data_IF_779359735069
#
_entry.id   IF_779359735069
#
_cell.length_a   1.000
_cell.length_b   1.000
_cell.length_c   1.000
_cell.angle_alpha   90.00
_cell.angle_beta   90.00
_cell.angle_gamma   90.00
#
_symmetry.space_group_name_H-M   'P 1'
#
loop_
_entity.id
_entity.type
_entity.pdbx_description
1 polymer ?
#
# COMPACT_ATOMS: atom_id res chain seq x y z
N UNK A 1 29.26 41.62 -24.80
CA UNK A 1 28.02 40.90 -24.43
C UNK A 1 26.86 39.56 -24.93
N UNK A 2 27.56 40.08 -26.33
CA UNK A 2 26.88 38.74 -27.50
C UNK A 2 27.53 37.62 -27.30
N UNK A 3 29.25 37.58 -27.40
CA UNK A 3 30.16 36.49 -27.12
C UNK A 3 30.23 35.82 -25.61
N UNK A 4 29.59 36.40 -24.68
CA UNK A 4 29.66 35.79 -23.55
C UNK A 4 28.25 34.90 -23.70
N UNK A 5 26.90 35.70 -24.17
CA UNK A 5 26.05 34.67 -24.31
C UNK A 5 25.85 33.44 -25.62
N UNK A 6 26.79 33.67 -26.28
CA UNK A 6 26.81 32.81 -27.29
C UNK A 6 28.06 31.55 -26.74
N UNK A 7 29.14 31.65 -25.66
CA UNK A 7 29.41 30.94 -24.92
C UNK A 7 28.57 30.20 -23.86
N UNK A 8 27.58 30.73 -22.99
CA UNK A 8 26.46 30.47 -22.15
C UNK A 8 25.94 29.46 -22.71
N UNK A 9 25.62 30.15 -23.77
CA UNK A 9 24.22 29.26 -24.84
C UNK A 9 25.13 27.67 -25.45
N UNK A 10 26.41 27.82 -26.01
CA UNK A 10 27.28 26.58 -26.17
C UNK A 10 27.40 25.65 -25.22
N UNK A 11 27.65 26.14 -24.16
CA UNK A 11 27.78 25.62 -22.94
C UNK A 11 26.71 24.75 -22.16
N UNK A 12 25.44 25.85 -22.46
CA UNK A 12 24.04 24.26 -22.10
C UNK A 12 24.15 23.57 -23.35
N UNK A 13 24.22 23.96 -24.59
CA UNK A 13 23.77 22.91 -25.94
C UNK A 13 24.84 22.15 -25.25
N UNK A 14 26.09 21.83 -25.16
CA UNK A 14 26.87 20.72 -24.73
C UNK A 14 26.49 20.50 -23.82
N UNK A 15 25.91 20.83 -22.60
CA UNK A 15 25.82 20.38 -21.24
C UNK A 15 24.40 18.91 -21.13
N UNK A 16 23.18 20.29 -22.18
CA UNK A 16 22.40 19.16 -22.80
C UNK A 16 22.12 18.24 -23.41
N UNK A 17 23.41 18.05 -24.47
CA UNK A 17 24.02 17.19 -25.67
C UNK A 17 24.81 15.67 -25.14
N UNK A 18 25.36 16.29 -24.54
CA UNK A 18 26.46 15.44 -23.74
C UNK A 18 26.69 15.03 -22.60
N UNK A 19 27.13 16.02 -21.65
CA UNK A 19 27.51 15.67 -20.76
C UNK A 19 26.06 15.52 -19.56
N UNK A 20 25.04 16.14 -19.60
CA UNK A 20 23.92 15.61 -18.85
C UNK A 20 22.75 14.58 -19.23
N UNK A 21 23.24 13.98 -20.68
CA UNK A 21 22.97 12.53 -20.72
C UNK A 21 23.69 11.83 -20.25
N UNK A 22 25.21 11.70 -20.30
CA UNK A 22 26.09 10.91 -19.50
C UNK A 22 25.83 11.24 -17.67
N UNK A 23 25.73 11.80 -17.26
CA UNK A 23 25.30 12.51 -15.99
C UNK A 23 23.76 11.44 -15.73
N UNK A 24 22.90 11.70 -16.90
CA UNK A 24 21.70 11.06 -16.36
C UNK A 24 21.75 9.41 -16.27
N UNK A 25 22.65 9.09 -16.72
CA UNK A 25 22.74 7.48 -16.92
C UNK A 25 23.73 6.89 -15.65
N UNK A 26 24.93 7.75 -15.81
CA UNK A 26 25.67 7.39 -14.48
C UNK A 26 25.43 7.64 -12.77
N UNK A 27 25.27 9.26 -12.83
CA UNK A 27 24.83 10.26 -11.77
C UNK A 27 23.33 10.32 -11.74
N UNK A 28 22.64 9.79 -11.72
CA UNK A 28 21.46 10.38 -12.06
C UNK A 28 21.02 11.38 -10.88
N UNK A 29 21.01 11.06 -9.79
CA UNK A 29 20.72 12.43 -8.41
C UNK A 29 21.63 13.44 -8.62
N UNK A 30 23.21 13.50 -9.34
CA UNK A 30 23.48 15.05 -9.36
C UNK A 30 23.34 15.71 -11.15
N UNK A 31 22.39 14.36 -11.73
CA UNK A 31 21.51 15.23 -12.80
C UNK A 31 20.88 16.17 -12.18
N UNK A 32 20.00 15.46 -11.86
CA UNK A 32 18.61 16.31 -10.79
C UNK A 32 19.10 17.61 -10.42
N UNK A 33 19.93 17.51 -9.43
CA UNK A 33 19.99 18.86 -8.98
C UNK A 33 20.56 19.87 -9.82
N UNK A 34 21.89 18.91 -10.44
CA UNK A 34 22.27 20.38 -11.56
C UNK A 34 20.99 20.60 -12.64
N UNK A 35 20.38 19.99 -13.36
CA UNK A 35 19.51 20.48 -13.81
C UNK A 35 17.79 20.50 -13.60
N UNK A 36 17.68 19.02 -13.67
CA UNK A 36 16.15 18.92 -13.20
C UNK A 36 15.52 19.34 -12.44
N UNK A 37 16.09 19.49 -11.10
CA UNK A 37 15.23 20.85 -9.68
C UNK A 37 15.67 22.22 -10.29
N UNK A 38 16.04 23.09 -11.11
CA UNK A 38 16.40 24.13 -10.88
C UNK A 38 15.32 24.54 -12.27
N UNK A 39 15.09 23.87 -13.24
CA UNK A 39 14.14 23.73 -14.63
C UNK A 39 13.07 24.02 -13.79
N UNK A 40 12.30 22.87 -13.06
CA UNK A 40 11.07 22.36 -12.69
C UNK A 40 11.28 23.50 -11.53
N UNK A 41 11.83 24.20 -10.30
CA UNK A 41 11.89 25.44 -9.76
C UNK A 41 11.21 26.42 -10.32
N UNK A 42 12.30 27.18 -11.48
CA UNK A 42 12.00 28.20 -12.63
C UNK A 42 10.54 27.38 -13.14
N UNK A 43 9.88 26.57 -13.67
CA UNK A 43 8.40 26.13 -13.90
C UNK A 43 7.61 26.34 -12.65
N UNK A 44 7.53 26.47 -11.53
CA UNK A 44 7.22 26.47 -10.43
C UNK A 44 6.53 27.77 -10.23
N UNK A 45 7.67 28.83 -9.99
CA UNK A 45 7.74 30.25 -9.63
C UNK A 45 7.29 30.85 -10.75
N UNK A 46 7.92 30.81 -12.46
CA UNK A 46 7.34 31.38 -13.75
C UNK A 46 6.30 31.35 -13.78
N UNK A 47 5.57 30.35 -13.43
CA UNK A 47 4.39 29.86 -13.59
C UNK A 47 3.08 29.77 -12.91
N UNK A 48 3.25 30.19 -11.84
CA UNK A 48 2.60 30.17 -10.50
C UNK A 48 1.38 31.19 -10.50
N UNK A 49 1.83 31.84 -11.11
CA UNK A 49 0.63 33.46 -11.16
C UNK A 49 -0.44 32.68 -12.18
N UNK A 50 -0.21 32.14 -13.47
CA UNK A 50 -0.73 32.11 -14.61
C UNK A 50 -1.93 30.70 -13.54
N UNK A 51 -1.04 29.57 -13.26
CA UNK A 51 -2.14 28.56 -12.68
C UNK A 51 -2.83 28.93 -11.26
N UNK A 52 -2.26 29.39 -10.52
CA UNK A 52 -3.46 29.98 -10.02
C UNK A 52 -4.32 31.17 -10.17
N UNK A 53 -4.24 31.57 -11.05
CA UNK A 53 -5.78 31.99 -12.22
C UNK A 53 -6.64 31.38 -12.73
N UNK A 54 -6.13 30.29 -13.01
CA UNK A 54 -6.59 29.40 -14.00
C UNK A 54 -7.72 28.44 -12.92
N UNK A 55 -6.88 28.14 -11.89
CA UNK A 55 -7.53 26.93 -11.11
C UNK A 55 -8.20 27.68 -10.16
N UNK A 56 -8.70 29.15 -10.01
CA UNK A 56 -9.06 29.95 -8.70
C UNK A 56 -9.07 30.13 -7.21
N UNK A 57 -7.60 29.90 -7.25
CA UNK A 57 -6.54 29.65 -6.54
C UNK A 57 -6.27 31.10 -6.01
N UNK A 58 -6.60 32.45 -6.87
CA UNK A 58 -6.65 33.81 -6.66
C UNK A 58 -8.00 34.45 -5.69
N UNK A 59 -7.58 35.20 -4.71
CA UNK A 59 -8.72 36.13 -4.55
C UNK A 59 -8.58 37.23 -4.92
N UNK A 60 -9.91 38.05 -4.72
CA UNK A 60 -9.89 39.74 -5.06
C UNK A 60 -10.03 40.23 -3.06
N UNK A 61 -9.47 41.00 -3.09
CA UNK A 61 -9.23 42.29 -1.72
C UNK A 61 -10.36 43.14 -1.98
N UNK A 62 -10.83 43.62 -2.98
CA UNK A 62 -12.15 44.39 -3.39
C UNK A 62 -13.49 43.94 -3.24
N UNK A 63 -14.38 44.58 -2.58
CA UNK A 63 -15.62 44.38 -2.57
C UNK A 63 -16.04 44.19 -4.15
N UNK A 64 -16.54 43.49 -4.37
CA UNK A 64 -17.06 43.26 -6.27
C UNK A 64 -18.46 44.54 -5.64
N UNK A 65 -18.88 44.94 -4.90
CA UNK A 65 -19.79 46.35 -4.77
C UNK A 65 -19.00 47.55 -4.59
N UNK A 66 -19.31 48.27 -5.57
CA UNK A 66 -19.18 49.56 -5.63
C UNK A 66 -20.46 50.38 -5.54
N UNK A 67 -20.87 51.46 -4.70
CA UNK A 67 -22.15 52.28 -4.69
C UNK A 67 -21.59 53.26 -5.53
N UNK A 68 -22.67 53.77 -6.35
CA UNK A 68 -22.59 54.61 -7.24
C UNK A 68 -24.56 55.62 -7.07
N UNK A 69 -24.33 56.44 -6.79
CA UNK A 69 -25.03 56.95 -5.90
C UNK A 69 -25.97 56.27 -4.83
N UNK A 70 -27.36 56.20 -5.07
CA UNK A 70 -27.97 54.96 -4.27
C UNK A 70 -27.81 53.95 -4.81
N UNK A 71 -27.13 53.24 -6.06
CA UNK A 71 -27.53 52.00 -6.51
C UNK A 71 -26.31 51.03 -6.27
N UNK A 72 -26.29 49.94 -5.72
CA UNK A 72 -25.35 49.33 -5.62
C UNK A 72 -25.02 48.25 -6.62
N UNK A 73 -23.95 48.45 -7.13
CA UNK A 73 -23.59 48.13 -8.48
C UNK A 73 -22.43 46.22 -8.21
N UNK A 74 -22.50 45.35 -8.58
CA UNK A 74 -21.82 44.10 -8.58
C UNK A 74 -21.12 43.82 -9.43
N UNK A 75 -19.82 44.33 -9.42
CA UNK A 75 -18.69 44.50 -10.36
C UNK A 75 -17.88 43.36 -10.48
N UNK A 76 -17.56 42.65 -11.05
CA UNK A 76 -16.30 41.62 -11.33
C UNK A 76 -15.13 42.54 -10.83
N UNK A 77 -14.83 41.48 -9.62
CA UNK A 77 -13.26 42.04 -9.80
C UNK A 77 -11.54 42.70 -10.42
N UNK A 78 -11.27 43.32 -11.02
CA UNK A 78 -10.57 43.39 -12.15
C UNK A 78 -8.89 42.86 -11.69
N UNK A 79 -8.42 42.63 -10.67
CA UNK A 79 -7.38 42.11 -10.27
C UNK A 79 -7.11 40.95 -8.73
N UNK A 80 -7.36 39.50 -9.55
CA UNK A 80 -6.94 38.49 -8.67
C UNK A 80 -5.08 38.26 -8.16
N UNK A 81 -5.56 38.38 -6.80
CA UNK A 81 -4.23 38.39 -6.46
C UNK A 81 -3.46 36.36 -5.85
N UNK A 82 -2.94 36.22 -6.81
CA UNK A 82 -2.35 34.63 -6.32
C UNK A 82 -1.45 34.95 -5.11
N UNK A 83 -2.00 33.63 -4.01
CA UNK A 83 -1.12 33.70 -2.56
C UNK A 83 0.25 33.91 -2.60
N UNK A 84 0.70 34.01 -1.57
CA UNK A 84 2.31 33.50 -2.21
C UNK A 84 2.76 32.47 -1.46
N UNK A 85 4.25 32.03 -2.66
CA UNK A 85 4.35 30.80 -2.78
C UNK A 85 5.80 31.25 -1.74
N UNK A 86 6.80 30.04 -1.08
CA UNK A 86 7.60 30.21 -0.42
C UNK A 86 8.67 29.30 -1.51
N UNK A 87 10.23 29.66 -1.62
CA UNK A 87 11.23 29.48 -2.14
C UNK A 87 10.70 27.79 -2.50
N UNK A 88 10.94 27.29 -3.58
CA UNK A 88 11.00 25.68 -3.84
C UNK A 88 12.33 24.92 -3.56
N UNK A 89 12.19 24.45 -2.54
CA UNK A 89 12.89 23.52 -1.71
C UNK A 89 13.67 22.52 -2.34
N UNK A 90 14.65 21.92 -2.79
CA UNK A 90 15.08 20.55 -3.46
C UNK A 90 14.57 19.64 -2.15
N UNK A 91 13.88 18.16 -3.12
CA UNK A 91 14.13 17.28 -2.44
C UNK A 91 14.51 16.39 -3.85
N UNK A 92 15.27 15.39 -3.29
CA UNK A 92 16.37 14.14 -4.18
C UNK A 92 15.50 13.82 -5.36
N UNK A 93 14.01 13.37 -5.18
CA UNK A 93 12.91 13.61 -6.62
C UNK A 93 12.19 14.32 -6.96
N UNK A 94 12.19 15.62 -6.50
CA UNK A 94 11.62 16.47 -6.70
C UNK A 94 11.65 17.92 -6.01
N UNK A 95 10.67 18.43 -5.85
CA UNK A 95 10.70 19.94 -5.01
C UNK A 95 9.59 20.27 -4.11
N UNK A 96 9.93 20.77 -3.19
CA UNK A 96 9.15 20.98 -1.86
C UNK A 96 8.04 22.74 -1.66
N UNK A 97 7.48 23.04 -1.77
CA UNK A 97 7.49 24.17 -1.66
C UNK A 97 5.82 24.98 -0.79
N UNK A 98 5.74 25.96 0.26
CA UNK A 98 4.80 26.54 0.88
C UNK A 98 3.96 27.12 0.93
N UNK A 99 2.26 27.39 0.68
CA UNK A 99 2.14 28.28 0.16
C UNK A 99 0.30 28.79 1.50
N UNK A 100 1.22 30.33 1.96
CA UNK A 100 -0.06 30.82 2.76
C UNK A 100 -0.82 31.29 1.92
N UNK A 101 -2.40 30.88 2.86
CA UNK A 101 -3.66 31.08 2.33
C UNK A 101 -4.03 32.25 2.38
N UNK A 102 -4.69 32.73 1.49
CA UNK A 102 -5.40 33.98 2.29
C UNK A 102 -6.75 33.77 3.17
N UNK A 103 -6.71 35.25 3.90
CA UNK A 103 -8.33 34.89 4.48
C UNK A 103 -9.73 34.55 3.64
N UNK A 104 -9.73 33.57 4.61
CA UNK A 104 -11.33 32.99 3.83
C UNK A 104 -11.24 31.75 2.82
N UNK A 105 -9.83 31.30 2.21
CA UNK A 105 -9.30 30.66 1.35
C UNK A 105 -9.49 29.18 2.16
N UNK A 106 -10.06 27.70 1.60
CA UNK A 106 -9.72 26.39 2.39
C UNK A 106 -8.57 26.07 1.34
N UNK A 107 -8.12 24.72 2.01
CA UNK A 107 -7.47 24.23 1.36
C UNK A 107 -7.78 23.12 0.12
N UNK A 108 -9.28 22.90 -0.22
CA UNK A 108 -10.03 22.20 -1.12
C UNK A 108 -9.58 23.10 -2.04
N UNK A 109 -9.60 24.11 -2.82
CA UNK A 109 -9.25 24.10 -4.23
C UNK A 109 -8.19 24.03 -4.53
N UNK A 110 -6.86 24.31 -3.79
CA UNK A 110 -5.62 23.72 -3.99
C UNK A 110 -5.75 22.04 -4.04
N UNK A 111 -6.23 21.55 -3.43
CA UNK A 111 -6.02 19.85 -4.02
C UNK A 111 -6.47 19.79 -5.13
N UNK A 112 -7.65 20.26 -5.67
CA UNK A 112 -8.51 20.02 -6.90
C UNK A 112 -7.28 20.70 -8.01
N UNK A 113 -6.72 21.24 -7.81
CA UNK A 113 -5.64 21.97 -8.71
C UNK A 113 -4.33 21.14 -8.67
N UNK A 114 -3.73 19.99 -8.03
CA UNK A 114 -2.98 19.08 -8.14
C UNK A 114 -2.63 19.17 -9.65
N UNK A 115 -3.20 18.28 -10.12
CA UNK A 115 -2.97 17.90 -11.84
C UNK A 115 -3.06 18.92 -12.78
N UNK A 116 -3.42 20.32 -12.51
CA UNK A 116 -2.94 21.37 -13.57
C UNK A 116 -1.49 21.86 -12.86
N UNK A 117 -1.32 21.51 -11.96
CA UNK A 117 0.66 22.08 -11.44
C UNK A 117 0.80 21.03 -11.66
N UNK A 118 1.18 19.99 -11.82
CA UNK A 118 2.12 18.15 -11.71
C UNK A 118 1.56 19.00 -13.68
N UNK A 119 1.39 19.43 -14.29
CA UNK A 119 1.02 19.56 -16.29
C UNK A 119 1.92 20.68 -15.85
N UNK A 120 2.07 22.13 -15.43
CA UNK A 120 2.48 23.00 -15.49
C UNK A 120 3.74 23.28 -14.99
N UNK A 121 4.08 22.15 -14.13
CA UNK A 121 5.57 22.11 -13.77
C UNK A 121 6.47 21.00 -14.52
N UNK A 122 5.65 20.11 -15.04
CA UNK A 122 6.46 18.89 -15.82
C UNK A 122 6.65 17.89 -14.84
N UNK A 123 6.03 18.10 -13.77
CA UNK A 123 6.02 16.97 -12.50
C UNK A 123 5.40 15.88 -13.16
N UNK A 124 5.51 14.73 -12.45
CA UNK A 124 4.99 12.99 -12.27
C UNK A 124 3.92 13.26 -11.97
N UNK A 125 3.57 14.20 -10.46
CA UNK A 125 2.71 14.15 -9.64
C UNK A 125 2.76 15.71 -8.74
N UNK A 126 1.93 15.67 -8.54
CA UNK A 126 1.83 17.27 -7.17
C UNK A 126 1.05 16.47 -5.95
N UNK A 127 1.23 16.33 -5.05
CA UNK A 127 0.50 16.48 -3.45
C UNK A 127 0.44 17.26 -2.70
N UNK A 128 -0.70 17.79 -2.48
CA UNK A 128 -1.07 18.76 -1.67
C UNK A 128 -1.63 18.49 -0.03
N UNK A 129 -1.21 18.76 1.03
CA UNK A 129 -1.24 18.69 2.01
C UNK A 129 -1.30 20.20 2.65
N UNK A 130 -2.33 20.25 4.02
CA UNK A 130 -2.66 21.04 4.91
C UNK A 130 -2.38 20.55 5.66
N UNK A 131 -1.23 20.75 6.35
CA UNK A 131 -0.50 20.43 7.72
C UNK A 131 -0.68 21.15 9.17
N UNK A 132 -1.07 22.53 8.86
CA UNK A 132 -1.37 23.73 9.62
C UNK A 132 -2.70 24.63 8.90
N UNK A 133 -3.76 25.16 9.64
CA UNK A 133 -4.21 25.80 9.28
C UNK A 133 -4.04 27.46 8.73
N UNK A 134 -4.71 27.53 7.17
CA UNK A 134 -4.12 28.90 6.75
C UNK A 134 -2.66 28.26 5.97
N UNK A 135 -2.19 27.09 5.84
CA UNK A 135 -0.65 26.70 4.88
C UNK A 135 -1.62 25.67 4.39
N UNK A 136 -0.63 25.77 3.02
CA UNK A 136 -0.48 24.00 1.97
C UNK A 136 0.79 24.15 2.11
N UNK A 137 1.26 22.38 1.84
CA UNK A 137 2.84 22.04 1.36
C UNK A 137 2.09 21.66 0.12
N UNK A 138 2.79 22.03 -0.86
CA UNK A 138 3.22 21.14 -2.23
C UNK A 138 4.20 20.67 -2.68
N UNK A 139 4.54 19.37 -2.87
CA UNK A 139 5.17 18.56 -2.64
C UNK A 139 5.12 17.83 -4.53
N UNK A 140 5.97 18.46 -5.14
CA UNK A 140 5.90 18.10 -6.87
C UNK A 140 7.29 17.07 -7.40
N UNK A 141 6.72 15.48 -7.46
CA UNK A 141 7.63 14.95 -7.36
C UNK A 141 7.88 14.69 -9.47
N UNK A 142 9.36 14.48 -9.42
CA UNK A 142 10.01 14.99 -10.95
C UNK A 142 9.71 13.89 -11.73
N UNK A 143 9.95 12.46 -11.19
CA UNK A 143 10.20 10.93 -11.17
C UNK A 143 9.13 10.18 -10.99
N UNK A 144 8.45 8.83 -11.18
CA UNK A 144 8.09 7.98 -10.32
C UNK A 144 8.86 7.75 -9.15
N UNK A 145 8.15 7.51 -8.12
CA UNK A 145 9.03 7.60 -6.93
C UNK A 145 9.22 6.05 -6.56
N UNK A 146 8.48 5.22 -7.41
CA UNK A 146 8.69 3.69 -7.08
C UNK A 146 9.55 3.23 -8.61
N UNK A 147 9.73 3.96 -9.18
CA UNK A 147 10.32 3.67 -10.46
C UNK A 147 11.77 2.98 -10.06
N UNK A 148 12.74 3.26 -9.33
CA UNK A 148 14.05 2.77 -8.45
C UNK A 148 13.36 2.51 -6.56
N UNK A 149 13.78 1.44 -7.19
CA UNK A 149 13.54 0.62 -5.36
C UNK A 149 14.42 1.15 -4.72
N UNK A 150 14.89 2.05 -3.52
CA UNK A 150 15.61 2.26 -2.06
C UNK A 150 15.29 1.77 -1.10
N UNK A 151 16.06 0.92 -0.32
CA UNK A 151 16.35 0.52 0.70
C UNK A 151 15.70 1.82 1.44
N UNK A 152 14.49 1.83 2.30
CA UNK A 152 14.11 2.54 3.17
C UNK A 152 15.35 2.28 4.29
N UNK A 153 16.08 3.62 5.40
CA UNK A 153 17.13 3.03 6.29
C UNK A 153 16.82 2.27 7.07
N UNK A 154 16.25 1.14 7.31
CA UNK A 154 15.48 -0.03 7.90
C UNK A 154 14.41 0.57 8.76
N UNK A 155 14.08 -0.58 8.94
CA UNK A 155 12.74 -0.26 9.89
C UNK A 155 12.99 -1.25 11.31
N UNK A 156 12.32 -0.62 12.64
CA UNK A 156 13.00 -1.21 13.44
C UNK A 156 12.20 -2.82 13.60
N UNK A 157 13.00 -3.43 14.21
CA UNK A 157 12.56 -4.99 14.10
C UNK A 157 11.65 -5.41 15.45
N UNK A 158 10.38 -4.71 14.60
CA UNK A 158 9.52 -5.71 15.90
C UNK A 158 8.59 -6.70 15.08
N UNK A 159 7.82 -7.30 16.65
CA UNK A 159 7.30 -8.98 16.24
C UNK A 159 5.55 -8.46 15.47
N UNK A 160 5.31 -9.05 14.51
CA UNK A 160 4.62 -8.88 13.29
C UNK A 160 4.41 -7.75 12.70
N UNK A 161 5.61 -7.52 12.39
CA UNK A 161 5.90 -6.17 11.23
C UNK A 161 7.04 -6.79 10.05
N UNK A 162 6.56 -6.15 9.06
CA UNK A 162 7.46 -6.72 8.20
C UNK A 162 7.44 -5.51 6.81
N UNK A 163 8.76 -5.19 6.82
CA UNK A 163 8.93 -4.09 5.26
C UNK A 163 8.97 -5.10 4.64
N UNK A 164 7.88 -4.51 3.28
CA UNK A 164 7.93 -5.26 2.15
C UNK A 164 7.98 -4.36 0.99
N UNK A 165 8.25 -3.07 1.16
CA UNK A 165 8.41 -2.15 0.01
C UNK A 165 8.84 -1.21 0.57
N UNK A 166 8.33 0.07 -1.30
CA UNK A 166 8.78 1.33 -0.57
C UNK A 166 6.89 2.08 -1.11
N UNK A 167 6.42 3.00 0.12
CA UNK A 167 5.34 3.83 -0.91
C UNK A 167 6.24 4.86 -1.68
N UNK A 168 5.31 6.14 -2.50
CA UNK A 168 5.20 6.50 -3.27
C UNK A 168 5.74 7.82 -2.82
N UNK A 169 5.44 8.05 -1.40
CA UNK A 169 6.09 8.94 -0.54
C UNK A 169 7.19 9.03 0.11
N UNK A 170 7.68 8.13 -0.27
CA UNK A 170 9.18 7.51 -0.13
C UNK A 170 9.71 6.88 1.24
N UNK A 171 8.28 6.77 2.41
CA UNK A 171 8.58 5.98 3.42
C UNK A 171 8.34 4.70 3.08
N UNK A 172 9.23 3.37 4.31
CA UNK A 172 8.92 2.43 4.22
C UNK A 172 7.55 1.85 3.82
N UNK A 173 7.59 0.50 2.98
CA UNK A 173 6.05 0.32 2.75
C UNK A 173 5.90 -1.40 3.89
N UNK A 174 5.68 -0.87 5.23
CA UNK A 174 5.20 -1.57 6.12
C UNK A 174 3.91 -2.23 6.46
N UNK A 175 3.62 -3.71 6.42
CA UNK A 175 2.58 -4.57 6.83
C UNK A 175 2.99 -4.99 8.10
N UNK A 176 1.87 -3.92 9.20
CA UNK A 176 1.96 -4.19 10.95
C UNK A 176 0.98 -4.95 11.12
N UNK A 177 0.44 -5.90 11.48
CA UNK A 177 -0.45 -6.62 11.78
C UNK A 177 -0.91 -6.73 13.40
N UNK A 178 -0.42 -5.72 14.21
CA UNK A 178 -0.77 -5.01 15.49
C UNK A 178 -1.81 -3.90 15.10
N UNK A 179 -1.44 -3.00 13.96
CA UNK A 179 -2.06 -2.06 13.34
C UNK A 179 -3.50 -2.68 12.31
N UNK A 180 -2.88 -3.46 11.96
CA UNK A 180 -4.04 -3.76 10.54
C UNK A 180 -4.18 -5.12 10.82
N UNK A 181 -4.56 -6.20 11.69
CA UNK A 181 -4.47 -7.94 11.85
C UNK A 181 -4.46 -8.65 10.56
N UNK A 182 -5.50 -8.07 9.98
CA UNK A 182 -6.10 -9.23 8.78
C UNK A 182 -6.02 -8.28 7.30
N UNK A 183 -5.35 -9.21 6.09
CA UNK A 183 -5.23 -7.86 4.81
C UNK A 183 -5.63 -8.81 3.80
N UNK A 184 -6.23 -8.27 2.79
CA UNK A 184 -6.36 -8.58 1.24
C UNK A 184 -5.39 -8.24 0.29
N UNK A 185 -5.13 -8.97 -0.72
CA UNK A 185 -4.07 -8.76 -1.60
C UNK A 185 -4.51 -9.29 -2.80
N UNK A 186 -4.95 -8.83 -3.69
CA UNK A 186 -5.50 -9.23 -5.17
C UNK A 186 -4.23 -8.55 -5.88
N UNK A 187 -4.46 -9.19 -7.42
CA UNK A 187 -3.37 -9.21 -8.59
C UNK A 187 -3.60 -9.92 -9.19
N UNK A 188 -3.54 -9.74 -10.66
CA UNK A 188 -2.98 -10.15 -11.61
C UNK A 188 -1.72 -10.90 -11.78
N UNK A 189 -2.07 -12.04 -12.73
CA UNK A 189 -1.05 -12.73 -13.16
C UNK A 189 0.36 -12.20 -13.35
N UNK A 190 1.55 -12.17 -12.88
CA UNK A 190 2.90 -11.25 -13.06
C UNK A 190 2.94 -9.61 -12.05
N UNK A 191 1.80 -9.53 -11.94
CA UNK A 191 1.28 -8.11 -11.07
C UNK A 191 2.56 -7.76 -9.90
N UNK A 192 2.67 -8.53 -9.66
CA UNK A 192 3.68 -8.47 -7.86
C UNK A 192 3.17 -9.48 -6.88
N UNK A 193 2.17 -9.80 -6.88
CA UNK A 193 1.38 -10.52 -5.76
C UNK A 193 2.38 -11.54 -4.94
N UNK A 194 2.48 -12.71 -5.61
CA UNK A 194 3.52 -13.62 -5.56
C UNK A 194 5.30 -13.09 -4.85
N UNK A 195 5.58 -12.22 -5.68
CA UNK A 195 6.68 -11.86 -5.01
C UNK A 195 5.94 -11.07 -3.55
N UNK A 196 5.14 -10.36 -3.38
CA UNK A 196 5.22 -9.28 -2.19
C UNK A 196 4.51 -10.55 -0.97
N UNK A 197 3.89 -11.76 -1.16
CA UNK A 197 3.61 -13.11 -0.43
C UNK A 197 5.42 -13.53 0.36
N UNK A 198 5.97 -13.45 -0.76
CA UNK A 198 7.02 -14.17 -0.52
C UNK A 198 8.06 -13.43 0.14
N UNK A 199 8.17 -11.57 0.05
CA UNK A 199 9.24 -10.65 0.65
C UNK A 199 7.77 -10.80 2.27
N UNK A 200 6.92 -10.43 2.10
CA UNK A 200 6.17 -10.94 3.46
C UNK A 200 6.70 -12.09 4.31
N UNK A 201 6.99 -13.27 4.29
CA UNK A 201 7.01 -14.39 4.77
C UNK A 201 8.62 -14.24 4.84
N UNK A 202 9.49 -13.92 4.14
CA UNK A 202 10.62 -13.61 4.27
C UNK A 202 11.06 -13.00 5.55
N UNK A 203 10.59 -11.79 5.41
CA UNK A 203 10.22 -11.03 7.06
C UNK A 203 9.73 -11.51 8.27
N UNK A 204 9.02 -12.10 8.15
CA UNK A 204 8.38 -12.61 9.23
C UNK A 204 9.09 -13.94 9.48
N UNK A 205 10.08 -14.85 8.67
CA UNK A 205 10.30 -15.85 9.44
C UNK A 205 11.46 -15.53 10.34
N UNK A 206 12.13 -14.72 10.39
CA UNK A 206 13.05 -14.54 11.71
C UNK A 206 12.31 -14.34 12.95
N UNK A 207 11.29 -13.88 13.28
CA UNK A 207 10.41 -13.70 14.55
C UNK A 207 9.78 -15.04 15.01
N UNK A 208 9.31 -14.64 16.04
CA UNK A 208 8.83 -15.49 17.23
C UNK A 208 7.32 -16.06 17.20
N UNK A 209 7.13 -16.25 15.89
CA UNK A 209 5.58 -16.38 15.59
C UNK A 209 5.53 -17.96 14.47
N UNK A 210 4.10 -18.66 14.70
CA UNK A 210 3.91 -19.64 13.69
C UNK A 210 3.85 -18.89 12.02
N UNK A 211 3.79 -19.66 11.18
CA UNK A 211 3.44 -18.98 9.74
C UNK A 211 2.82 -20.19 9.03
N UNK A 212 1.35 -20.17 8.87
CA UNK A 212 0.93 -21.16 8.00
C UNK A 212 -0.34 -20.85 6.76
N UNK A 213 0.42 -21.88 5.90
CA UNK A 213 -0.12 -21.25 4.36
C UNK A 213 -0.99 -22.36 3.81
N UNK A 214 -1.94 -21.38 3.02
CA UNK A 214 -2.98 -22.67 2.58
C UNK A 214 -2.69 -22.49 0.97
N UNK A 215 -1.90 -23.20 -0.05
CA UNK A 215 -2.02 -23.51 -1.32
C UNK A 215 -2.43 -24.82 -2.33
N UNK A 216 -3.84 -24.11 -2.45
CA UNK A 216 -4.61 -24.81 -3.02
C UNK A 216 -3.98 -25.22 -4.46
N UNK A 217 -3.15 -24.46 -5.51
CA UNK A 217 -2.39 -24.97 -6.54
C UNK A 217 -1.08 -25.44 -6.42
N UNK A 218 -1.57 -26.48 -5.87
CA UNK A 218 -0.49 -27.73 -5.40
C UNK A 218 1.04 -27.43 -4.92
N UNK A 219 0.45 -26.16 -3.92
CA UNK A 219 2.03 -25.90 -3.04
C UNK A 219 3.09 -25.30 -3.77
N UNK A 220 2.89 -24.81 -5.04
CA UNK A 220 3.71 -24.07 -6.17
C UNK A 220 4.52 -23.17 -5.53
N UNK A 221 3.56 -21.63 -4.83
CA UNK A 221 4.14 -20.51 -4.48
C UNK A 221 4.58 -20.65 -3.06
N UNK A 222 3.61 -21.14 -1.88
CA UNK A 222 3.54 -20.92 -0.66
C UNK A 222 4.95 -22.39 -0.07
N UNK A 223 5.46 -23.57 -1.01
CA UNK A 223 5.82 -24.48 -0.62
C UNK A 223 7.19 -23.92 -0.66
N UNK A 224 7.56 -22.96 -1.32
CA UNK A 224 9.09 -22.37 -1.04
C UNK A 224 9.41 -22.35 0.41
N UNK A 225 8.47 -21.93 1.15
CA UNK A 225 8.68 -21.92 2.86
C UNK A 225 8.53 -23.54 3.81
N UNK A 226 8.10 -24.27 3.31
CA UNK A 226 8.30 -25.57 3.57
C UNK A 226 8.78 -25.94 5.42
N UNK A 227 10.24 -25.95 5.06
CA UNK A 227 10.99 -25.61 6.18
C UNK A 227 10.44 -24.51 7.34
N UNK A 228 10.23 -23.35 7.30
CA UNK A 228 9.53 -22.21 8.33
C UNK A 228 8.40 -22.37 8.70
N UNK A 229 7.23 -23.06 7.37
CA UNK A 229 5.85 -23.20 7.53
C UNK A 229 5.47 -24.18 9.03
N UNK A 230 4.52 -23.50 10.20
CA UNK A 230 3.79 -24.50 10.84
C UNK A 230 2.98 -25.62 10.37
N UNK A 231 2.44 -25.30 9.44
CA UNK A 231 1.10 -26.35 8.62
C UNK A 231 1.32 -25.46 7.01
N UNK A 232 0.96 -26.54 6.25
CA UNK A 232 0.72 -26.33 4.86
C UNK A 232 -0.54 -27.43 4.37
N UNK A 233 -1.49 -26.51 4.15
CA UNK A 233 -2.52 -27.01 3.30
C UNK A 233 -2.41 -26.95 1.66
N UNK A 234 -2.57 -27.91 1.12
CA UNK A 234 -2.58 -28.08 -0.63
C UNK A 234 -3.68 -28.54 -1.42
N UNK A 235 -4.61 -28.84 -0.47
CA UNK A 235 -6.29 -29.28 -1.08
C UNK A 235 -7.42 -28.27 -0.03
N UNK A 236 -8.07 -28.62 -0.73
CA UNK A 236 -9.49 -27.69 0.34
C UNK A 236 -10.16 -28.50 1.80
N UNK A 237 -10.00 -29.39 1.53
CA UNK A 237 -10.71 -30.43 2.74
C UNK A 237 -9.76 -30.43 3.84
N UNK A 238 -8.02 -30.28 3.40
CA UNK A 238 -6.95 -29.93 4.27
C UNK A 238 -7.31 -28.41 4.99
N UNK A 239 -7.42 -27.43 3.73
CA UNK A 239 -7.76 -25.90 4.56
C UNK A 239 -9.03 -26.47 5.50
N UNK A 240 -10.18 -27.04 5.51
CA UNK A 240 -11.17 -26.76 6.19
C UNK A 240 -10.93 -27.35 7.41
N UNK A 241 -9.96 -28.50 7.25
CA UNK A 241 -9.38 -28.96 8.65
C UNK A 241 -8.65 -28.09 9.71
N UNK A 242 -7.78 -27.47 8.51
CA UNK A 242 -6.50 -26.51 9.20
C UNK A 242 -7.00 -25.25 9.99
N UNK A 243 -8.12 -24.29 9.51
CA UNK A 243 -9.07 -23.65 9.48
C UNK A 243 -10.02 -24.13 10.77
N UNK A 244 -10.53 -25.31 10.72
CA UNK A 244 -11.40 -25.86 12.34
C UNK A 244 -10.13 -26.05 13.30
N UNK A 245 -8.98 -26.68 13.01
CA UNK A 245 -8.24 -26.25 14.40
C UNK A 245 -7.77 -25.16 14.86
N UNK A 246 -7.23 -23.70 14.10
CA UNK A 246 -7.18 -22.85 14.11
C UNK A 246 -8.11 -22.20 14.92
N UNK A 247 -9.55 -22.18 14.33
CA UNK A 247 -11.09 -21.51 15.16
C UNK A 247 -10.99 -22.42 16.46
N UNK A 248 -10.48 -23.98 16.63
CA UNK A 248 -10.33 -24.41 18.01
C UNK A 248 -9.53 -23.76 19.20
N UNK A 249 -8.14 -23.93 18.92
CA UNK A 249 -6.97 -22.77 18.93
C UNK A 249 -7.39 -21.46 20.09
N UNK A 250 -8.42 -20.89 18.96
CA UNK A 250 -9.24 -19.60 19.21
C UNK A 250 -9.75 -19.12 20.14
N UNK A 251 -10.48 -20.30 20.50
CA UNK A 251 -11.65 -20.70 21.72
C UNK A 251 -10.69 -21.01 22.99
N UNK A 252 -9.84 -21.70 22.79
CA UNK A 252 -8.94 -21.96 23.91
C UNK A 252 -8.11 -20.62 24.50
N UNK A 253 -7.34 -19.85 23.18
CA UNK A 253 -7.04 -18.61 23.92
C UNK A 253 -7.85 -17.65 24.83
N UNK A 254 -9.14 -17.76 24.09
CA UNK A 254 -10.24 -17.01 24.52
C UNK A 254 -10.47 -17.22 26.38
N UNK A 255 -10.52 -18.42 26.49
CA UNK A 255 -10.91 -19.20 27.70
C UNK A 255 -9.13 -18.78 28.74
N UNK A 256 -8.03 -18.69 28.22
CA UNK A 256 -7.03 -18.20 28.72
C UNK A 256 -6.58 -16.83 29.22
N UNK A 257 -7.79 -16.23 27.94
CA UNK A 257 -7.56 -14.54 28.44
C UNK A 257 -8.78 -14.48 29.37
N UNK A 258 -9.92 -14.86 29.39
CA UNK A 258 -10.89 -14.74 30.42
C UNK A 258 -10.66 -15.46 31.70
N UNK A 259 -9.36 -16.26 32.09
CA UNK A 259 -9.27 -16.67 33.48
C UNK A 259 -8.72 -16.08 34.03
N UNK A 260 -7.53 -15.16 33.22
CA UNK A 260 -6.58 -13.68 33.18
C UNK A 260 -7.52 -12.83 33.47
N UNK A 261 -8.66 -13.05 33.10
CA UNK A 261 -9.13 -10.83 33.32
C UNK A 261 -8.65 -10.16 32.15
N UNK A 262 -7.80 -10.95 31.16
CA UNK A 262 -7.33 -9.99 30.18
C UNK A 262 -8.49 -10.04 29.10
N UNK A 263 -8.25 -8.98 28.11
CA UNK A 263 -9.22 -8.88 26.86
C UNK A 263 -8.45 -9.29 25.90
N UNK A 264 -6.98 -9.38 25.66
CA UNK A 264 -6.27 -9.92 24.76
C UNK A 264 -5.25 -10.67 25.00
N UNK A 265 -4.70 -11.59 24.16
CA UNK A 265 -3.51 -12.25 24.60
C UNK A 265 -2.26 -11.56 24.37
N UNK A 266 -2.12 -10.44 24.28
CA UNK A 266 -1.33 -9.51 24.55
C UNK A 266 -1.28 -8.74 25.71
N UNK A 267 -2.44 -8.94 26.53
CA UNK A 267 -2.17 -7.99 27.55
C UNK A 267 -1.41 -9.24 29.22
N UNK A 268 -1.76 -10.51 28.42
CA UNK A 268 -1.21 -11.75 28.97
C UNK A 268 0.20 -11.63 29.51
N UNK A 269 0.95 -11.78 30.58
CA UNK A 269 2.19 -12.31 30.95
C UNK A 269 2.93 -13.39 29.90
N UNK A 270 4.17 -12.89 29.66
CA UNK A 270 4.81 -13.32 28.70
C UNK A 270 5.26 -15.08 28.64
N UNK A 271 5.04 -15.48 29.53
CA UNK A 271 4.88 -17.17 30.24
C UNK A 271 3.50 -17.54 30.01
N UNK A 272 2.75 -17.02 29.87
CA UNK A 272 0.99 -17.47 29.29
C UNK A 272 0.80 -17.40 27.74
N UNK A 273 1.45 -16.42 27.48
CA UNK A 273 0.91 -15.68 26.11
C UNK A 273 1.00 -16.60 24.92
N UNK A 274 -0.27 -16.87 24.25
CA UNK A 274 0.46 -18.09 22.75
C UNK A 274 1.05 -17.09 22.05
N UNK A 275 1.79 -18.34 21.16
CA UNK A 275 2.70 -17.92 19.97
C UNK A 275 1.86 -17.21 18.92
N UNK A 276 2.00 -16.08 17.87
CA UNK A 276 1.18 -15.63 17.53
C UNK A 276 1.26 -16.26 15.86
N UNK A 277 -0.07 -16.35 15.17
CA UNK A 277 0.30 -17.49 14.22
C UNK A 277 -0.43 -16.33 12.80
N UNK A 278 -0.12 -16.06 11.62
CA UNK A 278 0.06 -15.42 10.62
C UNK A 278 -0.35 -16.42 9.76
N UNK A 279 -1.77 -16.76 9.21
CA UNK A 279 -2.01 -17.36 8.23
C UNK A 279 -2.24 -16.60 6.61
N UNK A 280 -1.74 -17.55 5.89
CA UNK A 280 -1.28 -17.39 4.79
C UNK A 280 -2.59 -17.69 3.61
N UNK A 281 -3.34 -17.35 2.88
CA UNK A 281 -3.84 -18.26 1.45
C UNK A 281 -3.65 -17.56 0.24
N UNK A 282 -3.04 -18.59 -0.42
CA UNK A 282 -2.59 -17.68 -1.99
C UNK A 282 -3.73 -16.73 -2.55
N UNK A 283 -4.55 -18.14 -2.85
CA UNK A 283 -5.88 -17.71 -4.04
C UNK A 283 -7.24 -18.03 -3.44
N UNK A 284 -7.80 -16.88 -2.92
CA UNK A 284 -8.99 -17.30 -2.17
C UNK A 284 -9.82 -17.82 -2.97
N UNK A 285 -10.07 -17.57 -4.13
CA UNK A 285 -10.93 -18.19 -4.94
C UNK A 285 -10.95 -19.87 -5.30
N UNK A 286 -10.35 -20.41 -4.88
CA UNK A 286 -9.97 -22.34 -4.80
C UNK A 286 -10.73 -22.55 -3.64
N UNK A 287 -10.88 -21.89 -2.25
CA UNK A 287 -11.86 -22.09 -1.30
C UNK A 287 -13.08 -21.83 -1.77
N UNK A 288 -13.80 -21.26 -2.75
CA UNK A 288 -15.09 -20.76 -3.07
C UNK A 288 -15.82 -21.67 -3.76
N UNK A 289 -14.83 -21.66 -5.06
CA UNK A 289 -14.90 -22.66 -6.46
C UNK A 289 -15.59 -23.87 -6.40
N UNK A 290 -16.93 -24.07 -6.66
CA UNK A 290 -17.11 -25.32 -6.44
C UNK A 290 -17.44 -25.86 -7.82
N UNK A 291 -17.44 -27.38 -7.86
CA UNK A 291 -17.40 -28.28 -9.10
C UNK A 291 -18.90 -28.63 -9.03
N UNK A 292 -19.64 -28.30 -8.33
CA UNK A 292 -21.13 -28.39 -8.12
C UNK A 292 -21.77 -30.02 -7.37
N UNK A 293 -20.16 -30.85 -6.87
CA UNK A 293 -20.74 -32.26 -5.80
C UNK A 293 -21.37 -31.11 -4.44
N UNK A 294 -22.50 -31.80 -3.57
CA UNK A 294 -22.61 -31.70 -2.42
C UNK A 294 -21.93 -31.30 -1.71
N UNK A 295 -20.86 -32.46 -1.58
CA UNK A 295 -19.75 -32.37 -0.51
C UNK A 295 -18.82 -31.27 -0.57
N UNK A 296 -18.43 -30.76 -1.97
CA UNK A 296 -17.58 -29.66 -2.24
C UNK A 296 -18.16 -28.26 -1.95
N UNK A 297 -19.60 -28.65 -1.81
CA UNK A 297 -20.59 -27.13 -1.29
C UNK A 297 -20.35 -26.84 0.15
N UNK A 298 -20.26 -27.99 0.78
CA UNK A 298 -20.69 -28.43 2.28
C UNK A 298 -18.73 -27.78 2.68
N UNK A 299 -17.90 -28.02 1.68
CA UNK A 299 -16.61 -28.00 2.14
C UNK A 299 -16.31 -26.56 1.70
N UNK A 300 -16.91 -25.89 1.12
CA UNK A 300 -16.77 -24.43 0.45
C UNK A 300 -17.27 -23.48 1.68
N UNK A 301 -18.18 -23.81 2.28
CA UNK A 301 -19.45 -23.18 3.26
C UNK A 301 -18.80 -23.28 4.67
N UNK A 302 -17.87 -24.60 4.99
CA UNK A 302 -17.37 -24.63 6.48
C UNK A 302 -16.28 -23.98 6.11
N UNK A 303 -15.71 -23.75 5.32
CA UNK A 303 -14.29 -23.07 4.97
C UNK A 303 -14.34 -21.89 5.02
N UNK A 304 -15.32 -21.00 4.48
CA UNK A 304 -15.75 -19.58 4.47
C UNK A 304 -16.20 -18.87 5.93
N UNK A 305 -17.19 -20.17 6.50
CA UNK A 305 -17.58 -20.10 7.74
C UNK A 305 -16.20 -19.79 8.70
N UNK A 306 -15.43 -21.04 8.92
CA UNK A 306 -14.47 -20.86 9.67
C UNK A 306 -13.14 -19.28 9.26
N UNK A 307 -13.18 -19.03 8.00
CA UNK A 307 -12.24 -18.09 7.48
C UNK A 307 -12.86 -16.45 7.60
N UNK A 308 -13.99 -16.64 8.19
CA UNK A 308 -14.59 -15.42 8.45
C UNK A 308 -14.65 -15.59 10.03
N UNK A 309 -14.68 -16.22 10.51
CA UNK A 309 -14.81 -16.48 12.22
C UNK A 309 -13.54 -15.74 12.83
N UNK A 310 -12.63 -16.56 11.91
CA UNK A 310 -10.80 -16.21 12.78
C UNK A 310 -10.62 -14.57 12.00
N UNK A 311 -10.97 -14.06 10.83
CA UNK A 311 -11.33 -12.65 10.51
C UNK A 311 -12.08 -11.92 11.38
N UNK A 312 -12.71 -12.23 12.08
CA UNK A 312 -13.81 -11.77 12.66
C UNK A 312 -12.95 -11.40 14.62
N UNK A 313 -12.47 -12.63 15.25
CA UNK A 313 -11.99 -13.11 16.38
C UNK A 313 -10.35 -13.07 16.72
N UNK A 314 -10.04 -13.06 15.61
CA UNK A 314 -8.19 -13.40 15.17
C UNK A 314 -7.44 -12.33 16.22
N UNK A 315 -7.78 -10.85 15.35
CA UNK A 315 -6.91 -10.06 16.04
C UNK A 315 -6.32 -9.83 18.37
N UNK A 316 -7.28 -10.03 19.00
CA UNK A 316 -7.49 -9.86 19.78
C UNK A 316 -6.70 -11.32 20.33
N UNK A 317 -6.64 -12.42 19.65
CA UNK A 317 -6.25 -13.82 19.72
C UNK A 317 -4.60 -13.93 19.08
N UNK A 318 -4.08 -13.07 18.70
CA UNK A 318 -3.36 -13.34 18.04
C UNK A 318 -2.92 -14.43 16.90
N UNK A 319 -4.58 -14.32 16.01
CA UNK A 319 -4.39 -14.60 15.25
C UNK A 319 -4.80 -13.77 14.06
N UNK A 320 -3.79 -14.36 12.78
CA UNK A 320 -3.70 -12.55 11.52
C UNK A 320 -4.20 -13.79 10.54
N UNK A 321 -4.72 -12.95 9.41
CA UNK A 321 -4.64 -13.66 8.02
C UNK A 321 -4.45 -12.50 7.05
N UNK A 322 -3.66 -12.92 6.26
CA UNK A 322 -3.20 -12.60 4.49
C UNK A 322 -4.18 -13.65 3.68
N UNK A 323 -5.26 -13.07 3.29
CA UNK A 323 -6.12 -13.56 2.21
C UNK A 323 -5.34 -13.21 0.91
N UNK A 324 -4.95 -13.76 0.00
CA UNK A 324 -4.49 -13.18 -1.18
C UNK A 324 -5.74 -13.79 -2.58
N UNK A 325 -5.68 -13.37 -3.76
CA UNK A 325 -6.10 -13.89 -5.05
C UNK A 325 -5.96 -13.40 -6.19
N UNK A 326 -6.22 -13.63 -7.23
CA UNK A 326 -5.83 -13.15 -8.30
C UNK A 326 -7.45 -12.66 -9.24
N UNK A 327 -8.44 -13.43 -8.88
CA UNK A 327 -9.68 -12.59 -9.34
C UNK A 327 -10.65 -13.16 -7.61
N UNK A 328 -10.98 -12.11 -7.33
CA UNK A 328 -11.58 -12.06 -6.38
C UNK A 328 -13.10 -11.22 -6.30
N UNK A 329 -14.33 -11.43 -6.59
CA UNK A 329 -15.44 -10.39 -7.00
C UNK A 329 -16.45 -11.22 -5.67
N UNK A 330 -17.40 -10.13 -6.23
CA UNK A 330 -18.64 -10.68 -5.95
C UNK A 330 -19.24 -12.03 -6.27
N UNK A 331 -19.48 -12.49 -7.45
CA UNK A 331 -19.23 -13.74 -7.91
C UNK A 331 -19.03 -14.93 -7.07
N UNK A 332 -17.98 -15.25 -5.87
CA UNK A 332 -17.58 -15.68 -5.22
C UNK A 332 -18.54 -16.20 -4.14
N UNK A 333 -19.69 -15.27 -4.10
CA UNK A 333 -20.60 -15.54 -2.88
C UNK A 333 -20.35 -14.69 -1.64
N UNK A 334 -21.76 -14.64 -1.00
CA UNK A 334 -21.78 -13.13 0.37
C UNK A 334 -20.52 -13.79 1.18
N UNK A 335 -20.43 -14.88 1.20
CA UNK A 335 -18.92 -14.95 2.48
C UNK A 335 -18.09 -15.05 2.13
N UNK A 336 -17.61 -14.69 0.99
CA UNK A 336 -16.53 -13.84 0.30
C UNK A 336 -16.49 -11.97 0.78
N UNK A 337 -17.88 -11.49 0.31
CA UNK A 337 -18.23 -10.11 0.68
C UNK A 337 -17.96 -9.84 2.40
N UNK A 338 -18.56 -10.89 2.86
CA UNK A 338 -18.67 -10.55 4.60
C UNK A 338 -16.72 -10.63 5.39
N UNK A 339 -16.20 -11.72 4.50
CA UNK A 339 -14.92 -12.14 4.85
C UNK A 339 -13.75 -10.68 4.88
N UNK A 340 -14.60 -10.19 3.16
CA UNK A 340 -13.28 -8.68 2.73
C UNK A 340 -13.97 -8.06 4.02
N UNK A 341 -14.73 -7.75 4.42
CA UNK A 341 -15.27 -6.66 5.29
C UNK A 341 -14.36 -6.79 6.59
N UNK A 342 -14.10 -7.78 7.18
CA UNK A 342 -12.99 -8.13 8.31
C UNK A 342 -11.61 -7.92 7.87
N UNK A 343 -11.21 -7.73 6.52
CA UNK A 343 -10.01 -7.87 6.22
C UNK A 343 -8.98 -5.86 5.86
N UNK A 344 -9.36 -5.75 6.63
CA UNK A 344 -8.76 -3.87 7.10
C UNK A 344 -7.63 -3.47 5.90
N UNK A 345 -6.80 -4.29 5.66
CA UNK A 345 -5.19 -4.13 5.37
C UNK A 345 -6.13 -4.09 3.68
N UNK A 346 -5.67 -3.09 2.33
CA UNK A 346 -5.96 -3.68 1.13
C UNK A 346 -4.35 -3.35 0.15
N UNK A 347 -4.85 -4.40 -0.50
CA UNK A 347 -3.46 -3.96 -1.56
C UNK A 347 -3.84 -4.75 -2.50
N UNK A 348 -3.85 -3.64 -3.74
CA UNK A 348 -4.59 -4.46 -5.39
C UNK A 348 -2.95 -3.61 -5.55
N UNK A 349 -2.75 -4.70 -6.32
CA UNK A 349 -1.89 -4.55 -7.16
C UNK A 349 -2.39 -4.59 -9.00
N UNK A 350 -1.78 -4.63 -10.11
CA UNK A 350 -2.33 -4.41 -10.92
C UNK A 350 -3.59 -5.62 -11.51
N UNK A 351 -4.83 -5.37 -11.85
CA UNK A 351 -6.08 -6.28 -11.65
C UNK A 351 -6.44 -6.10 -13.56
N UNK A 352 -6.67 -7.44 -14.13
CA UNK A 352 -7.45 -7.69 -15.36
C UNK A 352 -8.97 -7.32 -15.24
N UNK A 353 -9.34 -7.01 -14.78
CA UNK A 353 -11.00 -7.26 -14.21
C UNK A 353 -11.12 -5.89 -13.14
N UNK A 354 -12.79 -4.87 -13.88
CA UNK A 354 -12.89 -3.60 -12.66
C UNK A 354 -13.27 -4.29 -11.35
N UNK A 355 -13.82 -5.61 -11.55
CA UNK A 355 -14.83 -6.13 -10.36
C UNK A 355 -13.84 -6.58 -9.36
N UNK A 356 -12.78 -6.90 -9.31
CA UNK A 356 -11.37 -7.61 -8.37
C UNK A 356 -11.20 -6.69 -7.97
N UNK A 357 -10.89 -4.92 -8.76
CA UNK A 357 -10.40 -3.94 -8.05
C UNK A 357 -11.71 -3.00 -7.28
N UNK A 358 -12.71 -2.86 -7.95
CA UNK A 358 -13.84 -3.10 -6.82
C UNK A 358 -14.22 -3.75 -5.13
N UNK A 359 -13.97 -4.85 -5.47
CA UNK A 359 -13.98 -5.86 -4.68
C UNK A 359 -13.14 -5.48 -3.41
N UNK A 360 -11.62 -4.94 -3.87
CA UNK A 360 -11.05 -4.69 -3.20
C UNK A 360 -10.44 -3.40 -2.77
N UNK A 361 -10.93 -2.16 -3.07
CA UNK A 361 -10.48 -0.78 -2.45
C UNK A 361 -12.36 0.03 -2.93
N UNK A 362 -13.06 -0.79 -3.69
CA UNK A 362 -13.85 0.16 -4.01
C UNK A 362 -15.61 0.72 -2.63
N UNK A 363 -15.39 0.09 -1.71
CA UNK A 363 -16.07 0.77 -0.21
C UNK A 363 -14.93 1.43 0.37
N UNK A 364 -13.57 1.52 0.30
CA UNK A 364 -12.57 3.01 0.59
C UNK A 364 -12.36 3.58 -0.13
N UNK A 365 -12.76 3.69 -1.29
CA UNK A 365 -12.12 5.49 -2.20
C UNK A 365 -12.46 4.79 -3.51
N UNK A 366 -13.34 5.38 -4.31
CA UNK A 366 -13.49 5.03 -5.91
C UNK A 366 -12.33 5.57 -6.47
N UNK A 367 -11.64 6.93 -6.37
CA UNK A 367 -10.21 7.00 -7.30
C UNK A 367 -9.33 6.06 -7.17
N UNK A 368 -8.86 5.24 -5.97
CA UNK A 368 -8.28 4.18 -5.62
C UNK A 368 -8.78 3.16 -6.39
N UNK A 369 -9.80 2.67 -6.49
CA UNK A 369 -10.29 1.57 -7.87
C UNK A 369 -9.80 2.26 -9.05
N UNK A 370 -10.39 3.28 -9.41
CA UNK A 370 -9.30 4.04 -10.88
C UNK A 370 -7.75 3.74 -11.14
N UNK A 371 -7.63 3.98 -10.21
CA UNK A 371 -5.61 3.64 -10.22
C UNK A 371 -4.97 2.35 -9.93
N UNK A 372 -5.83 1.62 -9.49
CA UNK A 372 -5.07 0.22 -9.56
C UNK A 372 -5.81 -0.27 -10.62
N UNK A 373 -6.64 0.18 -11.58
CA UNK A 373 -6.93 -0.12 -13.04
C UNK A 373 -6.42 0.76 -13.79
N UNK A 374 -5.35 1.54 -13.27
CA UNK A 374 -4.47 2.35 -14.76
C UNK A 374 -2.83 1.53 -14.35
N UNK A 375 -2.50 0.92 -13.08
CA UNK A 375 -1.46 0.44 -13.09
C UNK A 375 -0.61 -0.70 -14.25
N UNK A 376 0.51 -0.43 -14.97
CA UNK A 376 0.39 -0.73 -16.54
C UNK A 376 1.60 -1.94 -16.01
N UNK A 377 1.44 -2.60 -17.11
CA UNK A 377 1.87 -3.75 -17.17
C UNK A 377 3.40 -3.97 -16.70
N UNK A 378 3.91 -3.01 -17.16
CA UNK A 378 5.82 -2.60 -16.92
C UNK A 378 6.01 -2.23 -15.09
N UNK A 379 4.97 -2.27 -14.65
CA UNK A 379 4.91 -1.44 -13.14
C UNK A 379 5.03 -2.73 -12.45
N UNK A 380 5.10 -3.70 -12.50
CA UNK A 380 5.89 -5.17 -11.60
C UNK A 380 5.85 -4.40 -10.51
N UNK A 381 5.03 -4.99 -9.37
CA UNK A 381 4.89 -5.00 -8.07
C UNK A 381 4.68 -3.71 -7.63
N UNK A 382 4.08 -2.82 -8.22
CA UNK A 382 3.06 -1.29 -7.75
C UNK A 382 1.37 -1.73 -7.59
N UNK A 383 1.42 -1.28 -6.31
CA UNK A 383 0.14 -1.63 -6.09
C UNK A 383 -0.39 -0.50 -5.30
N UNK A 384 -2.14 -0.13 -5.08
CA UNK A 384 -2.46 0.38 -4.29
C UNK A 384 -2.79 0.10 -2.97
N UNK A 385 -2.16 0.86 -1.63
CA UNK A 385 -2.70 0.00 -0.59
C UNK A 385 -3.24 1.18 0.19
N UNK A 386 -4.31 0.88 1.38
CA UNK A 386 -4.31 1.71 2.34
C UNK A 386 -3.25 2.14 3.06
N UNK A 387 -3.56 3.56 3.43
CA UNK A 387 -2.59 4.30 3.76
C UNK A 387 -2.81 4.72 5.63
N UNK A 388 -2.38 5.23 6.20
CA UNK A 388 -2.51 5.57 7.87
C UNK A 388 -3.30 6.39 7.50
N UNK A 389 -4.84 6.65 8.26
CA UNK A 389 -6.35 6.76 8.21
C UNK A 389 -7.20 6.48 7.24
N UNK A 390 -7.88 7.23 6.48
CA UNK A 390 -8.66 6.86 5.71
C UNK A 390 -8.42 7.47 3.98
N UNK A 391 -6.87 6.97 3.56
CA UNK A 391 -6.65 7.56 2.82
C UNK A 391 -5.85 6.08 1.52
N UNK A 392 -5.77 6.17 0.80
CA UNK A 392 -5.10 5.03 -0.08
C UNK A 392 -3.67 5.62 -0.53
N UNK A 393 -2.52 5.04 -1.22
CA UNK A 393 -1.25 5.69 -1.20
C UNK A 393 -0.51 4.36 -2.58
N UNK A 394 -0.25 4.56 -3.20
CA UNK A 394 1.08 3.76 -4.01
C UNK A 394 2.23 3.16 -3.70
N UNK A 395 2.28 2.03 -3.20
CA UNK A 395 3.60 1.41 -3.18
C UNK A 395 4.07 0.34 -4.39
N UNK A 396 5.44 0.19 -3.69
CA UNK A 396 6.17 -0.68 -4.51
C UNK A 396 6.58 -1.80 -3.76
N UNK A 397 6.50 -3.39 -3.90
CA UNK A 397 6.78 -4.21 -3.42
C UNK A 397 8.73 -4.91 -3.64
N UNK A 398 9.66 -5.03 -2.72
CA UNK A 398 10.62 -5.22 -3.19
C UNK A 398 10.48 -6.76 -3.78
N UNK A 399 11.83 -6.81 -5.04
CA UNK A 399 11.25 -7.83 -5.56
C UNK A 399 12.23 -9.22 -4.73
N UNK A 400 11.64 -10.19 -4.36
CA UNK A 400 11.91 -11.17 -3.88
C UNK A 400 11.87 -12.97 -5.14
N UNK A 401 12.79 -13.48 -4.83
CA UNK A 401 13.04 -14.71 -5.87
C UNK A 401 12.66 -15.97 -4.91
N UNK A 402 12.25 -16.81 -6.00
CA UNK A 402 12.31 -17.78 -5.04
C UNK A 402 13.56 -18.74 -4.83
N UNK A 403 14.60 -17.94 -5.13
CA UNK A 403 15.59 -18.72 -4.65
C UNK A 403 16.24 -18.05 -2.81
N UNK A 404 16.24 -16.54 -2.63
CA UNK A 404 15.86 -15.93 -1.50
C UNK A 404 14.86 -16.07 -0.53
N UNK A 405 13.90 -16.55 -1.24
CA UNK A 405 12.47 -17.40 -0.60
C UNK A 405 13.37 -18.41 0.25
N UNK A 406 13.22 -19.52 -0.46
CA UNK A 406 13.86 -20.99 -0.10
C UNK A 406 14.81 -20.81 0.75
N UNK A 407 15.94 -19.61 1.17
CA UNK A 407 17.54 -19.71 2.10
C UNK A 407 16.55 -18.88 3.20
N UNK A 408 15.92 -17.68 2.41
CA UNK A 408 15.34 -17.21 3.89
C UNK A 408 14.12 -18.43 4.87
N UNK A 409 13.88 -19.21 4.50
CA UNK A 409 12.97 -20.65 4.60
C UNK A 409 14.08 -21.54 5.95
N UNK A 410 15.14 -21.98 4.85
CA UNK A 410 15.98 -22.95 5.60
C UNK A 410 16.89 -22.42 6.85
N UNK A 411 16.91 -20.88 6.59
CA UNK A 411 17.98 -20.00 7.46
C UNK A 411 17.30 -19.95 8.88
N UNK A 412 16.21 -19.77 9.14
CA UNK A 412 15.00 -19.92 10.21
C UNK A 412 14.70 -20.42 10.31
N UNK A 413 14.50 -21.96 9.67
CA UNK A 413 13.52 -23.46 9.90
C UNK A 413 13.53 -23.83 11.52
N UNK A 414 14.87 -23.34 12.03
CA UNK A 414 15.02 -23.55 13.63
C UNK A 414 14.07 -22.61 14.46
N UNK A 415 13.24 -21.59 13.89
CA UNK A 415 12.12 -20.39 14.38
C UNK A 415 11.22 -21.79 14.60
N UNK A 416 10.81 -22.54 13.72
CA UNK A 416 9.14 -23.18 13.61
C UNK A 416 9.07 -23.63 15.17
N UNK A 417 7.79 -23.00 15.29
CA UNK A 417 6.91 -23.54 16.70
C UNK A 417 6.17 -24.20 16.76
N UNK A 418 6.91 -25.29 17.46
CA UNK A 418 6.13 -26.77 18.16
C UNK A 418 4.63 -26.19 18.80
N UNK A 419 3.38 -26.72 17.50
CA UNK A 419 1.88 -25.98 17.82
C UNK A 419 1.68 -28.22 17.62
N UNK A 420 1.37 -28.22 19.01
CA UNK A 420 0.23 -29.73 18.63
C UNK A 420 -1.22 -29.40 17.99
N UNK A 421 -1.57 -28.64 18.38
CA UNK A 421 -3.09 -28.16 17.26
C UNK A 421 -2.92 -28.32 15.77
N UNK A 422 -1.63 -28.61 15.39
CA UNK A 422 -1.50 -28.19 13.75
C UNK A 422 -1.13 -29.54 13.14
N UNK A 423 -0.11 -30.13 14.37
CA UNK A 423 0.04 -32.02 13.94
C UNK A 423 -1.31 -32.42 13.56
N UNK A 424 -1.99 -32.26 12.67
CA UNK A 424 -3.22 -33.42 12.42
C UNK A 424 -2.69 -34.70 11.68
N UNK A 425 -2.34 -35.30 12.68
CA UNK A 425 -1.85 -36.81 11.85
C UNK A 425 -3.09 -37.47 11.40
N UNK A 426 -2.44 -37.79 10.12
CA UNK A 426 -3.88 -38.80 9.69
C UNK A 426 -3.33 -40.13 10.45
N UNK A 427 -4.63 -40.34 11.02
CA UNK A 427 -4.92 -41.46 12.11
C UNK A 427 -6.49 -41.90 11.98
N UNK A 428 -7.50 -41.97 11.09
CA UNK A 428 -8.01 -43.06 11.78
C UNK A 428 -7.16 -44.47 12.03
N UNK A 429 -6.71 -44.75 12.95
CA UNK A 429 -5.58 -45.78 13.27
C UNK A 429 -5.68 -46.05 14.45
N UNK A 430 -6.24 -46.45 15.47
CA UNK A 430 -6.15 -47.60 16.52
C UNK A 430 -5.82 -46.29 17.32
N UNK A 431 -6.92 -46.87 19.12
CA UNK A 431 -6.42 -46.47 20.41
C UNK A 431 -5.00 -47.66 20.88
N UNK A 432 -4.30 -46.84 21.10
CA UNK A 432 -3.52 -47.56 22.54
C UNK A 432 -2.65 -47.36 23.65
#
# INVERSE_FOLDING_TARGET
MEAVLFAFALGALAWLLVVGRELRQRRPDWHWYLTGYPLMAARAVFTWRKVAQLNDLSVSYRPSRRVLGDVAVKGEPLRATAPRIGFPAPRRDGLELRVRLHPGQTPAPFLTAADALAHAWRAHAVRIVSPERGSVVITATARDPLGELRPSGGVEEELLRAEVGALETGRAWVIDFRAVPHWLIVGATRSGKSTLLARLVARLAPQPLALVAVDCKGGMELGLFTERLSALATSRTEAVRLFGALVTELRDRMEVCRAAGARSIWELPDKLRPVPVVVLVDELAELYLTGGSREERAEAEQCSTYLLRLAQLGAALGIHLVVAGQRVGSDLGPGVTALRAQLGGRICHRVNDPATAEMALGDLNKDAVAVAQAIHLREQGVAVTTADGAGWVRARSYPTTPAEAKEASLRYASRKPWLPFLCLDAEGGEER
#
